data_IF_892576220885
#
_entry.id   IF_892576220885
#
_cell.length_a   1.000
_cell.length_b   1.000
_cell.length_c   1.000
_cell.angle_alpha   90.00
_cell.angle_beta   90.00
_cell.angle_gamma   90.00
#
_symmetry.space_group_name_H-M   'P 1'
#
loop_
_entity.id
_entity.type
_entity.pdbx_description
1 polymer ?
#
# COMPACT_ATOMS: atom_id res chain seq x y z
N UNK A 1 -64.78 29.92 -31.71
CA UNK A 1 -64.30 30.01 -30.76
C UNK A 1 -63.60 28.27 -30.38
N UNK A 2 -62.41 28.11 -31.04
CA UNK A 2 -61.85 27.05 -31.10
C UNK A 2 -60.73 26.99 -30.27
N UNK A 3 -60.75 25.66 -29.12
CA UNK A 3 -59.67 25.55 -28.34
C UNK A 3 -58.33 25.46 -28.96
N UNK A 4 -57.28 26.04 -27.99
CA UNK A 4 -56.00 25.89 -28.04
C UNK A 4 -55.99 24.76 -27.69
N UNK A 5 -54.75 23.58 -28.48
CA UNK A 5 -54.27 22.32 -27.59
C UNK A 5 -53.03 22.51 -27.27
N UNK A 6 -53.01 22.59 -26.14
CA UNK A 6 -51.23 22.64 -25.33
C UNK A 6 -50.32 21.57 -25.43
N UNK A 7 -49.82 21.35 -26.45
CA UNK A 7 -49.02 20.11 -26.49
C UNK A 7 -47.67 20.65 -25.25
N UNK A 8 -47.71 19.55 -23.95
CA UNK A 8 -47.18 19.28 -23.08
C UNK A 8 -45.71 18.44 -23.60
N UNK A 9 -44.45 18.70 -24.23
CA UNK A 9 -43.13 17.86 -24.27
C UNK A 9 -42.70 17.44 -22.83
N UNK A 10 -43.10 16.11 -22.31
CA UNK A 10 -42.61 15.48 -21.20
C UNK A 10 -41.12 15.05 -22.14
N UNK A 11 -39.85 16.16 -21.06
CA UNK A 11 -38.37 15.50 -21.30
C UNK A 11 -38.42 14.29 -20.36
N UNK A 12 -37.92 13.13 -20.96
CA UNK A 12 -37.90 12.31 -20.18
C UNK A 12 -36.22 12.44 -19.80
N UNK A 13 -35.84 12.60 -18.70
CA UNK A 13 -33.89 12.49 -18.08
C UNK A 13 -34.03 10.97 -18.31
N UNK A 14 -33.79 10.26 -19.02
CA UNK A 14 -32.90 9.18 -18.84
C UNK A 14 -31.51 9.66 -18.19
N UNK A 15 -31.63 9.68 -16.46
CA UNK A 15 -30.28 8.99 -15.74
C UNK A 15 -29.99 7.98 -16.27
N UNK A 16 -28.48 8.08 -16.95
CA UNK A 16 -27.50 6.85 -16.93
C UNK A 16 -26.87 6.90 -15.50
N UNK A 17 -27.55 5.40 -15.22
CA UNK A 17 -26.58 4.69 -14.55
C UNK A 17 -25.69 4.35 -14.71
N UNK A 18 -24.60 4.86 -14.35
CA UNK A 18 -22.86 4.12 -14.36
C UNK A 18 -22.62 3.26 -13.47
N UNK A 19 -23.16 1.86 -13.92
CA UNK A 19 -22.37 1.26 -13.05
C UNK A 19 -21.01 0.93 -13.57
N UNK A 20 -20.30 1.35 -11.99
CA UNK A 20 -19.12 1.40 -12.28
C UNK A 20 -18.68 -0.27 -11.96
N UNK A 21 -17.74 0.06 -13.01
CA UNK A 21 -17.50 -1.35 -13.04
C UNK A 21 -16.56 -2.13 -11.58
N UNK A 22 -16.94 -3.00 -11.15
CA UNK A 22 -16.77 -3.16 -9.73
C UNK A 22 -14.74 -3.73 -10.16
N UNK A 23 -13.87 -2.71 -9.90
CA UNK A 23 -12.34 -3.82 -10.09
C UNK A 23 -11.93 -4.32 -8.84
N UNK A 24 -10.79 -5.25 -9.26
CA UNK A 24 -10.28 -6.08 -8.15
C UNK A 24 -8.73 -5.63 -7.78
N UNK A 25 -8.64 -5.51 -6.61
CA UNK A 25 -7.63 -4.51 -5.79
C UNK A 25 -6.67 -5.98 -5.02
N UNK A 26 -5.05 -5.73 -5.55
CA UNK A 26 -4.32 -7.02 -5.11
C UNK A 26 -3.96 -6.27 -3.72
N UNK A 27 -3.93 -6.82 -2.68
CA UNK A 27 -3.31 -6.66 -1.27
C UNK A 27 -2.25 -7.29 -0.80
N UNK A 28 -1.10 -6.50 -0.76
CA UNK A 28 0.29 -7.19 -0.83
C UNK A 28 0.57 -7.23 0.84
N UNK A 29 0.91 -8.02 1.49
CA UNK A 29 1.46 -8.06 2.90
C UNK A 29 2.65 -8.59 2.91
N UNK A 30 3.29 -8.28 4.14
CA UNK A 30 4.34 -9.33 4.17
C UNK A 30 3.98 -10.52 4.93
N UNK A 31 4.96 -11.48 4.72
CA UNK A 31 4.73 -13.28 5.84
C UNK A 31 5.66 -12.74 7.19
N UNK A 32 6.53 -12.06 7.22
CA UNK A 32 7.34 -11.41 8.53
C UNK A 32 6.34 -11.15 9.46
N UNK A 33 7.22 -11.42 11.02
CA UNK A 33 6.56 -11.02 12.01
C UNK A 33 7.34 -10.06 12.78
N UNK A 34 8.38 -10.28 12.73
CA UNK A 34 9.60 -9.33 12.24
C UNK A 34 10.12 -8.73 11.85
N UNK A 35 11.06 -7.34 12.29
CA UNK A 35 12.28 -7.03 11.55
C UNK A 35 13.50 -7.16 12.41
N UNK A 36 14.60 -7.46 11.39
CA UNK A 36 16.15 -7.77 12.03
C UNK A 36 16.76 -6.28 12.04
N UNK A 37 16.84 -6.25 13.33
CA UNK A 37 17.83 -5.00 13.42
C UNK A 37 19.60 -4.96 13.77
N UNK A 38 20.06 -4.15 14.27
CA UNK A 38 21.75 -4.01 14.32
C UNK A 38 21.67 -4.47 15.61
N UNK A 39 23.22 -5.17 15.52
CA UNK A 39 23.76 -5.89 16.77
C UNK A 39 22.78 -7.20 16.55
N UNK A 40 22.40 -7.77 16.06
CA UNK A 40 21.37 -9.12 16.48
C UNK A 40 19.90 -9.07 17.14
N UNK A 41 19.75 -7.58 17.05
CA UNK A 41 18.18 -7.26 17.67
C UNK A 41 17.40 -7.87 16.90
N UNK A 42 16.03 -8.10 17.93
CA UNK A 42 14.96 -8.58 16.89
C UNK A 42 13.92 -7.57 17.56
N UNK A 43 13.16 -6.71 16.31
CA UNK A 43 11.59 -6.15 16.72
C UNK A 43 10.45 -6.65 16.33
N UNK A 44 9.80 -7.12 16.99
CA UNK A 44 8.57 -7.75 17.04
C UNK A 44 7.41 -7.19 15.87
N UNK A 45 6.87 -6.97 14.75
CA UNK A 45 6.21 -6.22 14.15
C UNK A 45 5.28 -6.92 12.92
N UNK A 46 4.21 -6.30 12.19
CA UNK A 46 3.65 -6.52 11.32
C UNK A 46 2.97 -5.66 10.42
N UNK A 47 2.20 -5.24 9.87
CA UNK A 47 0.50 -4.66 9.21
C UNK A 47 0.15 -3.94 10.36
N UNK A 48 0.33 -2.45 9.96
CA UNK A 48 -0.40 -1.66 10.75
C UNK A 48 -1.88 -1.34 10.65
N UNK A 49 -2.74 -1.70 11.24
CA UNK A 49 -4.37 -1.74 11.12
C UNK A 49 -4.72 -0.60 10.57
N UNK A 50 -4.60 0.42 10.72
CA UNK A 50 -5.57 1.54 9.96
C UNK A 50 -5.04 1.81 8.55
N UNK A 51 -3.77 0.97 8.29
CA UNK A 51 -3.11 1.55 6.99
C UNK A 51 -3.78 0.47 6.22
N UNK A 52 -3.51 -0.77 6.60
CA UNK A 52 -4.26 -2.27 5.92
C UNK A 52 -6.38 -2.03 5.90
N UNK A 53 -6.83 -1.34 6.68
CA UNK A 53 -8.01 -1.46 7.12
C UNK A 53 -8.82 -0.65 6.78
N UNK A 54 -8.30 0.65 6.57
CA UNK A 54 -8.91 2.04 6.35
C UNK A 54 -9.58 2.18 4.64
N UNK A 55 -8.31 1.57 3.98
CA UNK A 55 -8.07 1.57 2.41
C UNK A 55 -8.76 0.05 2.18
N UNK A 56 -8.92 -1.08 2.42
CA UNK A 56 -9.61 -2.24 2.74
C UNK A 56 -11.46 -1.33 2.51
N UNK A 57 -11.64 -1.22 3.98
CA UNK A 57 -12.70 -0.76 4.09
C UNK A 57 -13.71 0.17 2.78
N UNK A 58 -12.69 1.09 2.42
CA UNK A 58 -13.10 1.96 1.51
C UNK A 58 -13.10 1.89 0.30
N UNK A 59 -12.15 0.42 -0.20
CA UNK A 59 -12.65 -0.70 -1.44
C UNK A 59 -13.74 -1.50 -1.24
N UNK A 60 -13.83 -1.86 -0.13
CA UNK A 60 -15.22 -3.21 -0.03
C UNK A 60 -16.83 -2.21 -0.09
N UNK A 61 -16.82 -0.96 0.90
CA UNK A 61 -17.91 -0.21 0.70
C UNK A 61 -18.19 0.45 -0.85
N UNK A 62 -17.03 0.54 -1.72
CA UNK A 62 -17.39 0.66 -2.62
C UNK A 62 -17.20 0.09 -4.22
N UNK A 63 -17.52 -1.44 -3.48
CA UNK A 63 -18.13 -2.49 -4.26
C UNK A 63 -17.29 -3.16 -4.89
N UNK A 64 -15.60 -2.73 -4.73
CA UNK A 64 -14.42 -3.62 -5.52
C UNK A 64 -14.02 -4.96 -4.89
N UNK A 65 -13.38 -5.61 -5.13
CA UNK A 65 -13.15 -6.80 -4.50
C UNK A 65 -11.65 -6.53 -4.17
N UNK A 66 -11.25 -7.13 -3.17
CA UNK A 66 -9.82 -7.47 -2.63
C UNK A 66 -9.03 -8.87 -2.44
N UNK A 67 -8.46 -9.21 -3.18
CA UNK A 67 -7.29 -10.52 -3.36
C UNK A 67 -5.92 -9.92 -2.06
N UNK A 68 -6.04 -10.78 -1.30
CA UNK A 68 -4.79 -10.36 -0.03
C UNK A 68 -3.76 -11.64 -0.62
N UNK A 69 -2.51 -11.14 -0.69
CA UNK A 69 -1.29 -12.31 -0.84
C UNK A 69 0.10 -11.68 -0.30
N UNK A 70 0.88 -12.85 0.50
CA UNK A 70 2.15 -12.89 0.84
C UNK A 70 3.02 -13.04 0.14
N UNK A 71 4.22 -12.83 0.18
CA UNK A 71 5.23 -13.90 -0.41
C UNK A 71 5.13 -15.41 -0.72
N UNK A 72 4.72 -15.78 0.59
CA UNK A 72 4.83 -17.09 0.43
C UNK A 72 3.22 -17.77 0.76
N UNK A 73 2.27 -16.69 0.96
CA UNK A 73 1.27 -16.85 1.45
C UNK A 73 1.03 -17.59 2.49
N UNK A 74 1.72 -17.11 3.51
CA UNK A 74 1.39 -17.19 5.15
C UNK A 74 0.55 -15.96 5.46
N UNK A 75 -1.06 -16.32 6.64
CA UNK A 75 -0.99 -15.72 7.18
C UNK A 75 -0.61 -14.57 7.68
N UNK A 76 -0.70 -12.80 7.42
CA UNK A 76 0.57 -11.95 7.73
C UNK A 76 0.19 -11.78 9.14
N UNK A 77 1.20 -10.85 10.30
CA UNK A 77 1.05 -10.51 11.33
C UNK A 77 0.37 -8.83 11.25
N UNK A 78 -0.72 -8.59 12.60
CA UNK A 78 -0.88 -7.75 12.78
C UNK A 78 0.29 -6.88 14.04
N UNK A 79 0.50 -5.78 13.55
CA UNK A 79 1.34 -5.09 14.56
C UNK A 79 0.98 -4.30 15.74
N UNK A 80 0.46 -5.10 17.29
CA UNK A 80 -0.16 -4.98 17.87
C UNK A 80 -0.51 -2.97 18.58
N UNK A 81 0.58 -2.61 18.29
CA UNK A 81 1.23 -1.35 19.01
C UNK A 81 0.27 -0.37 17.81
N UNK A 82 -0.11 -1.18 16.58
CA UNK A 82 -1.38 -0.09 15.67
C UNK A 82 -2.86 -0.32 15.95
N UNK A 83 -2.96 -0.65 17.15
CA UNK A 83 -4.41 -1.16 17.55
C UNK A 83 -4.56 0.02 18.88
N UNK A 84 -4.06 1.00 18.66
CA UNK A 84 -4.61 2.52 19.45
C UNK A 84 -5.57 3.03 18.31
N UNK A 85 -6.27 3.52 19.22
CA UNK A 85 -7.31 4.57 18.64
C UNK A 85 -6.81 6.14 18.01
N UNK A 86 -5.64 6.07 18.79
CA UNK A 86 -5.17 7.55 17.94
C UNK A 86 -5.02 7.45 16.23
N UNK A 87 -4.62 6.13 16.05
CA UNK A 87 -4.73 6.13 14.53
C UNK A 87 -6.07 6.03 13.64
N UNK A 88 -7.10 6.50 14.47
CA UNK A 88 -8.43 6.22 13.81
C UNK A 88 -9.25 7.84 14.61
N UNK A 89 -7.92 8.99 14.48
CA UNK A 89 -9.08 9.91 15.01
C UNK A 89 -9.28 10.12 16.53
N UNK A 90 -8.57 9.62 16.92
CA UNK A 90 -9.07 8.88 18.90
C UNK A 90 -10.29 8.54 18.67
N UNK A 91 -11.43 8.27 17.46
CA UNK A 91 -12.37 7.67 17.34
C UNK A 91 -12.32 6.14 17.42
N UNK A 92 -12.91 5.61 18.98
CA UNK A 92 -13.22 4.11 19.32
C UNK A 92 -13.85 3.41 18.52
N UNK A 93 -14.94 3.91 18.05
CA UNK A 93 -16.02 3.21 17.16
C UNK A 93 -15.59 2.87 16.05
N UNK A 94 -14.85 3.61 15.10
CA UNK A 94 -13.98 3.17 13.89
C UNK A 94 -12.74 2.53 13.81
N UNK A 95 -12.39 2.59 15.63
CA UNK A 95 -11.49 1.29 15.82
C UNK A 95 -11.78 -0.16 15.61
N UNK A 96 -12.81 -0.12 16.20
CA UNK A 96 -13.71 -1.39 16.55
C UNK A 96 -14.38 -1.83 15.36
N UNK A 97 -14.68 -1.07 14.94
CA UNK A 97 -15.35 -1.21 13.46
C UNK A 97 -14.16 -2.12 12.28
N UNK A 98 -13.04 -1.33 12.09
CA UNK A 98 -11.76 -1.89 11.40
C UNK A 98 -11.67 -3.32 12.16
N UNK A 99 -11.55 -3.54 13.45
CA UNK A 99 -10.86 -4.67 14.29
C UNK A 99 -11.36 -5.58 13.69
N UNK A 100 -13.18 -5.55 13.58
CA UNK A 100 -14.48 -6.39 13.63
C UNK A 100 -14.04 -6.81 12.14
N UNK A 101 -14.13 -6.06 11.01
CA UNK A 101 -13.59 -6.60 9.76
C UNK A 101 -12.50 -7.02 9.73
N UNK A 102 -11.59 -6.98 10.13
CA UNK A 102 -10.18 -7.71 10.43
C UNK A 102 -10.52 -8.94 10.20
N UNK A 103 -11.44 -9.56 11.87
CA UNK A 103 -11.97 -10.14 11.90
C UNK A 103 -12.49 -11.09 11.32
N UNK A 104 -13.53 -10.44 10.67
CA UNK A 104 -14.67 -11.26 9.73
C UNK A 104 -13.74 -11.87 8.84
N UNK A 105 -13.00 -10.93 8.31
CA UNK A 105 -11.94 -11.04 6.73
C UNK A 105 -10.91 -12.83 7.04
N UNK A 106 -10.99 -13.26 8.13
CA UNK A 106 -9.98 -13.87 8.36
C UNK A 106 -8.77 -13.93 7.93
N UNK A 107 -7.66 -13.12 7.60
CA UNK A 107 -6.34 -12.91 6.44
C UNK A 107 -5.30 -13.26 7.86
N UNK A 108 -5.74 -12.74 9.06
CA UNK A 108 -4.83 -13.37 10.33
C UNK A 108 -4.46 -14.65 10.47
N UNK A 109 -5.57 -15.25 10.45
CA UNK A 109 -5.89 -16.46 11.49
C UNK A 109 -5.23 -17.99 10.38
N UNK A 110 -4.22 -18.32 11.06
CA UNK A 110 -4.05 -19.33 10.36
C UNK A 110 -4.32 -20.46 10.61
N UNK A 111 -4.73 -21.02 9.45
CA UNK A 111 -5.24 -22.17 8.94
C UNK A 111 -6.46 -21.72 8.30
N UNK A 112 -7.03 -20.39 8.15
CA UNK A 112 -8.43 -20.45 7.75
C UNK A 112 -8.20 -18.91 7.03
N UNK A 113 -6.73 -18.78 6.71
CA UNK A 113 -6.70 -17.38 5.85
C UNK A 113 -6.85 -17.39 4.26
N UNK A 114 -7.71 -16.37 3.94
CA UNK A 114 -7.56 -16.90 2.12
C UNK A 114 -6.58 -16.14 1.65
N UNK A 115 -5.51 -15.72 2.18
CA UNK A 115 -4.39 -15.28 1.97
C UNK A 115 -3.84 -16.23 0.75
N UNK A 116 -3.42 -15.45 -0.22
CA UNK A 116 -2.74 -16.48 -1.52
C UNK A 116 -0.91 -16.20 -1.53
N UNK A 117 -0.41 -17.16 -1.83
CA UNK A 117 1.32 -16.54 -2.14
C UNK A 117 1.45 -15.62 -3.54
N UNK A 118 2.13 -14.65 -3.70
CA UNK A 118 2.40 -14.58 -4.93
C UNK A 118 2.41 -15.07 -5.78
N UNK A 119 3.28 -16.65 -6.26
CA UNK A 119 3.81 -17.27 -6.71
C UNK A 119 1.76 -17.80 -7.19
N UNK A 120 1.00 -17.97 -6.40
CA UNK A 120 -0.58 -18.32 -7.02
C UNK A 120 -0.81 -17.14 -7.94
N UNK A 121 -0.71 -15.38 -6.99
CA UNK A 121 -1.26 -14.35 -8.34
C UNK A 121 -0.44 -14.10 -9.39
N UNK A 122 1.21 -14.91 -9.64
CA UNK A 122 1.06 -14.92 -10.95
C UNK A 122 0.97 -15.79 -12.01
N UNK A 123 -0.01 -17.18 -11.49
CA UNK A 123 -0.27 -18.16 -12.13
C UNK A 123 -2.03 -17.62 -12.18
N UNK A 124 -1.93 -16.96 -11.35
CA UNK A 124 -3.42 -16.32 -12.08
C UNK A 124 -3.66 -15.36 -13.16
N UNK A 125 -2.87 -14.86 -13.07
CA UNK A 125 -2.06 -13.93 -14.15
C UNK A 125 -2.36 -12.41 -13.57
N UNK A 126 -1.33 -11.19 -13.86
CA UNK A 126 -1.46 -9.99 -13.29
C UNK A 126 -2.76 -9.05 -14.15
N UNK A 127 -3.21 -9.71 -15.07
CA UNK A 127 -4.17 -9.04 -15.66
C UNK A 127 -6.00 -8.97 -15.25
N UNK A 128 -5.71 -10.09 -14.30
CA UNK A 128 -7.05 -9.73 -13.34
C UNK A 128 -6.87 -8.76 -12.00
N UNK A 129 -6.13 -8.43 -12.11
CA UNK A 129 -5.72 -7.45 -10.96
C UNK A 129 -5.40 -5.85 -11.56
N UNK A 130 -6.81 -4.74 -11.16
CA UNK A 130 -6.75 -3.44 -11.66
C UNK A 130 -5.55 -2.76 -10.58
N UNK A 131 -5.53 -2.53 -10.02
CA UNK A 131 -4.51 -1.90 -8.73
C UNK A 131 -4.28 -2.53 -7.81
N UNK A 132 -2.71 -2.12 -6.88
CA UNK A 132 -2.25 -3.03 -6.17
C UNK A 132 -2.24 -2.39 -5.53
N UNK A 133 -2.06 -2.30 -3.71
CA UNK A 133 -1.66 -1.93 -2.39
C UNK A 133 -0.74 -2.80 -1.85
N UNK A 134 0.15 -1.78 -1.39
CA UNK A 134 1.07 -2.31 -0.15
C UNK A 134 0.84 -1.24 1.25
N UNK A 135 0.39 -1.81 2.43
CA UNK A 135 0.37 -0.86 3.50
C UNK A 135 1.96 -1.36 4.31
N UNK A 136 2.15 -0.46 4.91
CA UNK A 136 3.29 -0.57 5.91
C UNK A 136 3.07 -1.30 7.59
N UNK A 137 3.62 -0.99 8.14
CA UNK A 137 4.02 -1.41 9.45
C UNK A 137 5.78 -1.76 9.39
N UNK A 138 6.56 -2.33 10.15
CA UNK A 138 7.99 -2.42 10.01
C UNK A 138 8.17 -3.75 8.93
N UNK A 139 6.92 -4.85 8.98
CA UNK A 139 7.62 -6.06 8.44
C UNK A 139 7.73 -5.93 6.63
N UNK A 140 7.24 -4.94 5.91
CA UNK A 140 7.72 -4.99 4.43
C UNK A 140 9.53 -4.34 4.54
N UNK A 141 9.95 -4.50 5.49
CA UNK A 141 11.44 -3.77 5.19
C UNK A 141 12.23 -5.46 5.50
N UNK A 142 11.92 -6.25 6.31
CA UNK A 142 12.27 -7.86 6.46
C UNK A 142 12.26 -8.64 5.10
N UNK A 143 11.05 -8.44 4.33
CA UNK A 143 10.83 -9.69 2.77
C UNK A 143 10.70 -8.69 1.77
N UNK A 144 9.53 -8.10 1.97
CA UNK A 144 9.39 -8.07 0.60
C UNK A 144 9.78 -6.59 -0.35
N UNK A 145 11.10 -6.31 0.02
CA UNK A 145 12.38 -5.29 -0.59
C UNK A 145 13.28 -6.65 -1.24
N UNK A 146 13.09 -7.42 -0.94
CA UNK A 146 13.98 -8.59 -1.62
C UNK A 146 13.02 -9.77 -2.30
N UNK A 147 11.73 -9.57 -2.42
CA UNK A 147 10.56 -10.67 -3.05
C UNK A 147 11.17 -10.65 -4.44
N UNK A 148 11.50 -11.53 -5.15
CA UNK A 148 11.55 -11.55 -6.70
C UNK A 148 10.20 -11.43 -7.34
N UNK A 149 9.68 -12.70 -7.09
CA UNK A 149 8.09 -12.35 -7.06
C UNK A 149 7.07 -11.12 -7.38
N UNK A 150 7.36 -10.46 -6.13
CA UNK A 150 6.89 -8.81 -5.85
C UNK A 150 7.37 -8.07 -6.99
N UNK A 151 8.96 -8.18 -6.86
CA UNK A 151 9.33 -7.83 -8.10
C UNK A 151 9.06 -7.90 -9.65
N UNK A 152 8.68 -9.26 -9.81
CA UNK A 152 8.24 -9.02 -11.42
C UNK A 152 6.88 -8.52 -11.55
N UNK A 153 6.01 -8.55 -10.31
CA UNK A 153 4.65 -7.97 -10.18
C UNK A 153 4.55 -6.69 -10.30
N UNK A 154 5.52 -5.87 -9.92
CA UNK A 154 5.73 -4.41 -9.48
C UNK A 154 6.61 -4.18 -11.04
N UNK A 155 6.93 -4.91 -11.65
CA UNK A 155 7.70 -4.59 -13.51
C UNK A 155 6.39 -4.55 -14.07
N UNK A 156 5.50 -5.69 -14.20
CA UNK A 156 4.17 -5.61 -14.85
C UNK A 156 3.69 -4.46 -14.47
N UNK A 157 3.06 -3.96 -13.47
CA UNK A 157 2.33 -2.90 -12.70
C UNK A 157 2.94 -1.94 -13.65
N UNK A 158 4.32 -1.34 -13.35
CA UNK A 158 4.84 -0.44 -14.01
C UNK A 158 4.92 -0.66 -15.56
N UNK A 159 5.01 -1.24 -16.42
CA UNK A 159 4.96 -1.34 -18.20
C UNK A 159 3.79 -1.44 -17.96
N UNK A 160 2.95 -1.82 -17.89
CA UNK A 160 1.39 -1.76 -17.96
C UNK A 160 0.26 -0.16 -17.21
N UNK A 161 1.47 0.43 -16.88
CA UNK A 161 0.64 1.85 -16.09
C UNK A 161 -0.37 2.00 -15.32
N UNK A 162 -0.61 0.36 -14.38
CA UNK A 162 -1.40 -0.07 -13.62
C UNK A 162 -1.37 0.40 -12.35
N UNK A 163 -1.75 1.40 -11.57
CA UNK A 163 -1.94 2.14 -10.43
C UNK A 163 -0.95 0.96 -9.47
N UNK A 164 0.18 1.95 -8.61
CA UNK A 164 0.32 1.25 -7.62
C UNK A 164 0.66 2.31 -6.30
N UNK A 165 -0.42 1.73 -5.52
CA UNK A 165 -0.65 2.44 -4.25
C UNK A 165 0.30 1.61 -2.86
N UNK A 166 0.80 2.32 -2.51
CA UNK A 166 2.00 2.13 -0.81
C UNK A 166 1.72 3.20 0.12
N UNK A 167 1.76 2.59 1.44
CA UNK A 167 2.14 3.87 2.69
C UNK A 167 3.00 3.13 3.48
N UNK A 168 3.63 4.30 4.30
CA UNK A 168 4.86 4.02 5.34
C UNK A 168 5.61 3.63 4.94
N UNK A 169 5.98 2.19 5.35
CA UNK A 169 7.18 1.67 5.07
C UNK A 169 6.87 0.93 3.88
N UNK A 170 5.82 0.80 3.25
CA UNK A 170 5.42 -0.13 1.73
C UNK A 170 5.98 0.52 1.00
N UNK A 171 6.46 1.44 0.55
CA UNK A 171 7.27 1.41 -1.00
C UNK A 171 8.66 1.16 -0.64
N UNK A 172 9.35 0.82 0.33
CA UNK A 172 10.05 -0.12 0.30
C UNK A 172 10.52 -1.19 -0.68
N UNK A 173 9.25 -1.80 -0.66
CA UNK A 173 8.70 -2.76 -2.01
C UNK A 173 9.42 -2.48 -3.22
N UNK A 174 9.29 -1.72 -3.65
CA UNK A 174 9.57 -1.06 -4.87
C UNK A 174 10.84 -1.46 -5.22
N UNK A 175 11.84 -1.32 -4.08
CA UNK A 175 13.50 -2.13 -4.29
C UNK A 175 13.16 -3.59 -4.91
N UNK A 176 12.45 -4.41 -4.67
CA UNK A 176 12.11 -5.85 -5.32
C UNK A 176 12.10 -5.84 -6.57
N UNK A 177 11.99 -4.45 -7.58
CA UNK A 177 12.70 -4.85 -8.18
C UNK A 177 14.10 -4.42 -9.07
N UNK A 178 14.73 -4.41 -8.58
CA UNK A 178 16.25 -4.28 -8.55
C UNK A 178 16.51 -5.79 -8.65
N UNK A 179 17.39 -6.06 -9.90
CA UNK A 179 18.32 -7.26 -10.12
C UNK A 179 18.56 -8.23 -8.97
N UNK A 180 19.57 -6.97 -8.06
CA UNK A 180 20.32 -7.26 -6.87
C UNK A 180 19.91 -6.79 -5.86
N UNK A 181 18.53 -6.81 -5.22
CA UNK A 181 17.70 -6.07 -4.43
C UNK A 181 19.05 -6.37 -2.90
N UNK A 182 19.50 -7.51 -2.90
CA UNK A 182 19.97 -7.71 -1.42
C UNK A 182 21.26 -7.03 -1.39
N UNK A 183 21.88 -7.73 -2.63
CA UNK A 183 23.31 -6.61 -2.38
C UNK A 183 23.45 -5.14 -2.30
N UNK A 184 22.02 -4.36 -3.12
CA UNK A 184 22.10 -3.22 -2.73
C UNK A 184 21.72 -2.78 -1.37
N UNK A 185 21.15 -3.78 -0.50
CA UNK A 185 20.66 -3.23 0.99
C UNK A 185 21.73 -3.84 1.82
N UNK A 186 22.56 -4.82 1.39
CA UNK A 186 23.99 -5.21 2.33
C UNK A 186 24.80 -3.94 2.19
N UNK A 187 25.27 -3.09 1.01
CA UNK A 187 25.86 -2.38 0.87
C UNK A 187 25.61 -0.75 1.46
N UNK A 188 24.16 -0.69 1.19
CA UNK A 188 23.54 0.03 2.10
C UNK A 188 24.04 0.24 3.86
N UNK A 189 23.63 -1.19 4.35
CA UNK A 189 23.59 -1.09 5.74
C UNK A 189 24.87 -1.05 6.27
N UNK A 190 25.94 -1.60 5.59
CA UNK A 190 27.28 -1.60 5.71
C UNK A 190 27.97 -0.54 6.11
N UNK A 191 27.77 0.32 4.76
CA UNK A 191 28.54 1.57 4.60
C UNK A 191 27.44 2.84 4.51
N UNK A 192 26.44 3.09 4.60
CA UNK A 192 25.01 3.93 4.43
C UNK A 192 25.11 4.42 3.11
N UNK A 193 25.86 3.64 2.15
CA UNK A 193 26.05 4.16 0.69
C UNK A 193 25.66 3.05 -0.28
N UNK A 194 24.77 2.96 -1.73
CA UNK A 194 24.41 1.91 -2.25
C UNK A 194 24.15 2.68 -3.71
N UNK A 195 24.54 2.46 -4.77
CA UNK A 195 24.09 2.40 -5.83
C UNK A 195 23.34 1.56 -6.59
N UNK A 196 22.26 1.71 -7.39
CA UNK A 196 20.98 0.98 -8.39
C UNK A 196 20.80 1.74 -9.67
N UNK A 197 21.70 1.34 -10.59
CA UNK A 197 21.85 2.33 -11.89
C UNK A 197 20.55 1.38 -12.43
N UNK A 198 19.82 2.44 -13.36
CA UNK A 198 19.03 1.29 -14.25
C UNK A 198 17.58 1.23 -13.03
N UNK A 199 17.43 1.03 -12.15
CA UNK A 199 16.18 1.10 -11.47
C UNK A 199 15.34 1.73 -11.78
N UNK A 200 14.16 0.55 -12.42
CA UNK A 200 12.78 1.13 -12.91
C UNK A 200 11.89 2.91 -12.52
N UNK A 201 12.17 3.07 -10.72
CA UNK A 201 11.68 3.96 -10.28
C UNK A 201 12.37 5.12 -10.19
N UNK A 202 13.85 4.64 -10.67
CA UNK A 202 14.61 6.09 -10.48
C UNK A 202 14.34 7.26 -11.18
N UNK A 203 14.09 8.63 -10.64
CA UNK A 203 13.70 9.59 -10.70
C UNK A 203 12.22 9.96 -10.70
N UNK A 204 11.41 8.76 -10.27
CA UNK A 204 9.93 8.79 -9.64
C UNK A 204 10.09 10.05 -8.63
N UNK A 205 9.03 10.48 -8.18
CA UNK A 205 9.09 11.35 -7.12
C UNK A 205 7.94 10.53 -5.93
N UNK A 206 8.43 10.18 -5.12
CA UNK A 206 7.66 9.62 -4.16
C UNK A 206 7.66 9.72 -2.60
N UNK A 207 6.99 9.57 -1.72
CA UNK A 207 7.11 9.63 -0.51
C UNK A 207 7.57 7.97 0.49
N UNK A 208 7.41 8.18 1.80
CA UNK A 208 7.80 6.88 2.42
C UNK A 208 7.85 7.43 4.07
N UNK A 209 7.77 7.01 4.52
CA UNK A 209 7.69 7.20 6.68
C UNK A 209 9.65 7.70 6.46
N UNK A 210 9.78 9.09 6.41
CA UNK A 210 10.69 9.90 6.65
C UNK A 210 12.28 9.31 8.27
N UNK A 211 12.98 9.69 7.69
CA UNK A 211 14.34 9.80 8.27
C UNK A 211 13.89 10.43 9.85
N UNK A 212 13.11 11.69 9.73
CA UNK A 212 12.71 12.45 10.81
C UNK A 212 11.71 11.09 11.80
N UNK A 213 10.97 11.08 11.36
CA UNK A 213 9.75 10.20 11.86
C UNK A 213 10.21 8.63 12.64
N UNK A 214 11.46 8.39 11.60
CA UNK A 214 11.77 6.87 11.84
C UNK A 214 12.67 7.67 13.53
N UNK A 215 13.24 8.57 13.35
CA UNK A 215 14.39 9.22 14.36
C UNK A 215 13.61 9.32 15.46
N UNK A 216 12.35 9.83 15.55
CA UNK A 216 10.93 10.43 16.52
C UNK A 216 10.53 9.04 17.37
N UNK A 217 10.37 7.57 16.04
CA UNK A 217 9.48 7.02 16.43
C UNK A 217 10.84 5.42 16.96
N UNK A 218 11.89 5.69 17.31
CA UNK A 218 13.41 4.82 17.47
C UNK A 218 13.08 4.00 18.80
N UNK A 219 12.50 4.97 19.69
CA UNK A 219 12.03 4.28 21.18
C UNK A 219 11.12 3.07 20.76
N UNK A 220 10.59 3.29 20.04
CA UNK A 220 9.59 1.91 19.86
C UNK A 220 10.71 0.36 19.58
N UNK A 221 11.52 0.59 19.49
CA UNK A 221 12.65 -0.53 18.63
C UNK A 221 13.04 -0.95 20.14
N UNK A 222 12.91 -0.81 21.15
CA UNK A 222 13.48 -1.18 22.40
C UNK A 222 14.86 -1.52 22.60
N UNK A 223 15.56 0.12 22.38
CA UNK A 223 16.60 0.32 21.80
C UNK A 223 17.51 -0.50 21.11
N UNK A 224 16.86 -0.89 19.90
CA UNK A 224 17.70 -1.32 18.77
C UNK A 224 17.49 -0.39 17.79
N UNK A 225 18.13 -0.52 16.65
CA UNK A 225 18.20 0.58 15.46
C UNK A 225 18.10 -0.48 14.68
N UNK A 226 17.51 0.17 13.04
CA UNK A 226 17.26 -0.21 11.84
C UNK A 226 18.61 -0.06 10.91
N UNK A 227 18.71 -1.30 10.19
CA UNK A 227 20.08 -1.30 9.52
C UNK A 227 20.16 -0.33 8.56
N UNK A 228 19.19 0.52 7.64
CA UNK A 228 19.03 1.47 7.49
C UNK A 228 17.41 2.03 7.11
N UNK A 229 17.13 3.38 6.74
CA UNK A 229 15.73 3.62 6.76
C UNK A 229 15.32 3.88 5.14
N UNK A 230 14.18 3.58 5.23
CA UNK A 230 13.27 3.39 4.18
C UNK A 230 13.54 4.75 2.98
N UNK A 231 13.80 5.66 3.67
CA UNK A 231 13.78 6.81 2.74
C UNK A 231 14.81 7.44 2.18
N UNK A 232 16.47 6.79 2.79
CA UNK A 232 17.34 6.64 2.62
C UNK A 232 17.77 5.68 1.49
N UNK A 233 16.92 4.47 1.17
CA UNK A 233 17.21 3.44 0.70
C UNK A 233 16.48 3.85 -1.01
N UNK A 234 15.49 4.54 -0.97
CA UNK A 234 14.83 4.66 -2.09
C UNK A 234 15.66 6.26 -2.32
N UNK A 235 16.25 6.94 -1.77
CA UNK A 235 16.76 8.17 -2.73
C UNK A 235 17.98 7.12 -2.93
N UNK A 236 19.24 6.84 -2.29
CA UNK A 236 20.18 6.09 -2.77
C UNK A 236 19.64 5.21 -4.21
N UNK A 237 18.17 4.32 -4.48
CA UNK A 237 18.43 4.02 -5.50
C UNK A 237 17.83 4.69 -6.89
N UNK A 238 17.73 6.26 -6.55
CA UNK A 238 17.58 7.30 -7.50
C UNK A 238 16.07 7.70 -7.26
N UNK A 239 15.46 7.39 -6.47
CA UNK A 239 14.05 8.03 -6.41
C UNK A 239 14.13 9.73 -5.31
N UNK A 240 12.74 10.37 -6.21
CA UNK A 240 13.10 12.01 -5.45
C UNK A 240 12.07 12.10 -4.60
N UNK A 241 12.38 11.93 -3.32
CA UNK A 241 11.88 12.06 -2.15
C UNK A 241 11.00 13.62 -1.99
N UNK A 242 9.69 13.39 -1.23
CA UNK A 242 8.93 14.10 -1.26
C UNK A 242 8.67 14.82 0.14
N UNK A 243 8.66 15.39 1.09
CA UNK A 243 8.36 15.31 2.60
C UNK A 243 7.18 16.18 2.60
N UNK A 244 6.49 15.92 4.24
CA UNK A 244 4.80 16.57 4.80
C UNK A 244 5.89 17.58 5.69
N UNK A 245 5.32 18.74 5.48
CA UNK A 245 5.63 20.06 6.25
C UNK A 245 5.68 20.06 7.67
N UNK A 246 5.31 18.85 8.62
CA UNK A 246 5.77 18.32 9.74
C UNK A 246 5.79 17.01 9.75
N UNK A 247 6.36 15.96 10.91
CA UNK A 247 6.11 15.02 10.91
C UNK A 247 4.66 14.46 12.00
N UNK A 248 4.59 13.50 10.71
CA UNK A 248 3.15 12.49 11.00
C UNK A 248 2.04 13.14 10.60
N UNK A 249 1.85 14.32 9.82
CA UNK A 249 1.36 15.03 9.35
C UNK A 249 0.71 13.85 7.94
N UNK A 250 -0.42 14.34 7.17
CA UNK A 250 -0.84 13.70 6.12
C UNK A 250 0.56 14.08 5.07
N UNK A 251 0.46 12.99 3.79
CA UNK A 251 1.17 13.56 2.38
C UNK A 251 1.24 12.44 1.74
N UNK A 252 0.44 12.57 0.54
CA UNK A 252 0.83 11.61 -0.70
C UNK A 252 0.93 12.04 -1.76
N UNK A 253 1.72 11.27 -2.22
CA UNK A 253 2.57 12.02 -3.43
C UNK A 253 2.19 10.88 -4.72
N UNK A 254 1.75 11.57 -6.47
CA UNK A 254 1.47 10.60 -7.33
C UNK A 254 2.35 11.05 -8.37
N UNK A 255 2.89 10.21 -9.07
CA UNK A 255 3.85 10.27 -10.25
C UNK A 255 3.39 8.98 -10.82
N UNK A 256 3.09 9.14 -12.12
CA UNK A 256 2.40 8.58 -12.95
C UNK A 256 1.61 7.68 -12.10
N UNK A 257 1.83 5.87 -12.51
CA UNK A 257 0.95 5.27 -11.64
C UNK A 257 1.05 4.73 -10.33
N UNK A 258 1.88 5.54 -10.33
CA UNK A 258 3.21 5.52 -8.29
C UNK A 258 1.53 6.43 -7.59
N UNK A 259 1.40 6.13 -6.82
CA UNK A 259 0.45 6.65 -5.20
C UNK A 259 1.68 6.53 -4.43
N UNK A 260 2.27 7.08 -3.43
CA UNK A 260 2.82 6.77 -1.94
C UNK A 260 1.97 7.76 -1.11
N UNK A 261 1.94 7.24 0.05
CA UNK A 261 2.03 8.05 1.78
C UNK A 261 3.08 7.70 2.51
N UNK A 262 2.85 9.23 3.10
CA UNK A 262 4.20 8.83 4.16
C UNK A 262 4.34 8.37 5.07
N UNK A 263 3.04 8.42 5.50
CA UNK A 263 3.14 7.53 7.13
C UNK A 263 1.70 7.15 7.83
N UNK A 264 1.38 6.52 8.57
CA UNK A 264 -0.36 6.13 9.11
C UNK A 264 -1.21 7.28 8.71
N UNK A 265 -0.55 8.19 8.87
CA UNK A 265 -1.65 9.58 8.73
C UNK A 265 -2.39 9.61 7.39
N UNK A 266 -1.39 9.02 6.35
CA UNK A 266 -1.41 9.18 5.21
C UNK A 266 -2.30 8.08 4.32
N UNK A 267 -2.73 6.87 5.09
CA UNK A 267 -3.50 5.71 4.33
C UNK A 267 -4.87 6.39 3.77
N UNK A 268 -5.35 6.81 4.74
CA UNK A 268 -6.86 7.59 3.93
C UNK A 268 -6.74 8.26 2.36
N UNK A 269 -6.04 9.12 2.79
CA UNK A 269 -5.37 10.04 1.35
C UNK A 269 -5.26 9.23 0.33
N UNK A 270 -4.24 7.70 0.63
CA UNK A 270 -4.00 7.00 -0.72
C UNK A 270 -5.01 6.25 -0.72
N UNK A 271 -5.87 6.03 -0.03
CA UNK A 271 -7.07 5.33 -0.61
C UNK A 271 -8.41 6.08 -1.06
N UNK A 272 -8.31 7.13 -0.86
CA UNK A 272 -9.00 7.95 -1.67
C UNK A 272 -8.52 8.27 -3.20
N UNK A 273 -7.25 8.47 -3.79
CA UNK A 273 -6.33 8.17 -4.77
C UNK A 273 -6.84 6.81 -5.47
N UNK A 274 -6.43 5.92 -4.83
CA UNK A 274 -6.98 4.68 -5.55
C UNK A 274 -8.04 4.56 -6.29
N UNK A 275 -9.48 5.17 -5.11
CA UNK A 275 -10.62 4.83 -5.44
C UNK A 275 -10.76 5.71 -6.50
N UNK A 276 -10.38 7.05 -6.60
CA UNK A 276 -10.48 8.18 -8.08
C UNK A 276 -9.84 6.97 -9.32
N UNK A 277 -8.46 6.42 -9.09
CA UNK A 277 -8.05 5.94 -10.43
C UNK A 277 -8.65 4.54 -10.84
N UNK A 278 -9.08 3.92 -9.38
CA UNK A 278 -10.19 3.10 -10.26
C UNK A 278 -11.61 2.82 -11.21
N UNK A 279 -11.80 4.22 -10.78
CA UNK A 279 -13.41 4.82 -11.85
C UNK A 279 -12.83 5.55 -13.04
N UNK A 280 -11.79 6.09 -12.69
CA UNK A 280 -11.38 6.57 -14.04
C UNK A 280 -10.73 5.78 -15.26
N UNK A 281 -10.68 4.17 -14.65
CA UNK A 281 -10.23 3.00 -15.19
C UNK A 281 -11.44 2.53 -16.24
N UNK A 282 -12.51 2.79 -15.16
CA UNK A 282 -13.67 1.95 -15.50
C UNK A 282 -14.36 2.68 -16.79
N UNK A 283 -14.03 4.10 -16.45
CA UNK A 283 -15.05 5.56 -17.38
C UNK A 283 -13.69 4.93 -19.01
N UNK A 284 -12.63 4.41 -18.81
CA UNK A 284 -12.13 4.56 -19.93
C UNK A 284 -12.25 3.23 -21.16
N UNK A 285 -12.86 2.26 -20.00
CA UNK A 285 -13.18 0.90 -20.68
C UNK A 285 -14.92 0.52 -21.33
N UNK A 286 -15.59 1.84 -20.75
CA UNK A 286 -17.00 1.94 -21.17
C UNK A 286 -17.47 2.64 -22.66
#
# INVERSE_FOLDING_TARGET
MRPLSTLALAMSITAATFNAQAGNVLVVLSDADHLDLKDGKVFSTGFYLNELMQPVKQLLDAGHSVTFATPLGKAPTLDRSSTDKMYFNNDVAALQAHQALLEQLKITSPGESPVISLARVEQIGYEHFDALYVPGGHAPMQDLLHSPELGRLLSNFHQNNKTTALVCHGPIALLSTLPQAQDFTRQLASSGKASAPGWIYAGYQFTVISNQEEELAKGLLGGGAMRFYPQTALEQAGGLYRSNRSPWSENVVIDRELVTGQNPGSAQGVAKVLLERLQERAGKGA
#
